data_IF_764941442013
#
_entry.id   IF_764941442013
#
_cell.length_a   1.000
_cell.length_b   1.000
_cell.length_c   1.000
_cell.angle_alpha   90.00
_cell.angle_beta   90.00
_cell.angle_gamma   90.00
#
_symmetry.space_group_name_H-M   'P 1'
#
loop_
_entity.id
_entity.type
_entity.pdbx_description
1 polymer ?
#
# COMPACT_ATOMS: atom_id res chain seq x y z
N UNK A 1 30.90 -0.95 10.83
CA UNK A 1 31.81 0.10 10.25
C UNK A 1 31.52 0.43 9.11
N UNK A 2 30.86 1.67 8.98
CA UNK A 2 30.80 2.16 7.39
C UNK A 2 32.02 3.03 7.36
N UNK A 3 33.09 2.33 6.60
CA UNK A 3 33.73 3.06 6.08
C UNK A 3 33.95 2.65 4.48
N UNK A 4 33.87 3.89 4.31
CA UNK A 4 33.70 4.49 2.68
C UNK A 4 34.94 3.92 1.98
N UNK A 5 35.33 2.98 1.54
CA UNK A 5 36.43 1.99 0.99
C UNK A 5 36.03 2.26 -1.04
N UNK A 6 36.91 3.01 -1.79
CA UNK A 6 36.93 2.80 -3.45
C UNK A 6 36.32 1.15 -3.96
N UNK A 7 35.69 0.78 -4.05
CA UNK A 7 35.27 -0.72 -4.56
C UNK A 7 35.38 -0.67 -6.15
N UNK A 8 35.88 -1.36 -6.92
CA UNK A 8 35.71 -2.44 -8.67
C UNK A 8 35.75 -3.12 -8.82
N UNK A 9 33.99 -3.40 -9.17
CA UNK A 9 33.64 -4.55 -9.10
C UNK A 9 33.84 -5.35 -10.66
N UNK A 10 34.25 -6.26 -11.50
CA UNK A 10 34.08 -7.09 -12.97
C UNK A 10 33.45 -8.23 -12.78
N UNK A 11 32.53 -8.34 -13.29
CA UNK A 11 31.51 -9.28 -13.26
C UNK A 11 30.35 -9.23 -14.53
N UNK A 12 29.53 -9.90 -14.03
CA UNK A 12 28.28 -10.33 -14.70
C UNK A 12 27.33 -10.16 -14.21
N UNK A 13 25.72 -9.30 -14.48
CA UNK A 13 24.98 -9.28 -13.95
C UNK A 13 24.00 -9.39 -14.88
N UNK A 14 22.62 -10.58 -14.47
CA UNK A 14 21.32 -10.13 -15.78
C UNK A 14 20.48 -10.03 -14.60
N UNK A 15 19.23 -9.37 -15.06
CA UNK A 15 18.21 -8.69 -14.96
C UNK A 15 17.15 -9.88 -15.85
N UNK A 16 15.99 -10.45 -15.49
CA UNK A 16 15.02 -10.75 -15.88
C UNK A 16 13.76 -9.79 -15.06
N UNK A 17 12.65 -9.77 -15.60
CA UNK A 17 11.74 -9.12 -15.23
C UNK A 17 10.51 -9.39 -16.41
N UNK A 18 9.09 -9.56 -15.57
CA UNK A 18 7.95 -10.23 -16.52
C UNK A 18 6.91 -9.47 -15.88
N UNK A 19 6.42 -8.76 -16.31
CA UNK A 19 5.14 -7.91 -16.34
C UNK A 19 4.12 -8.41 -16.71
N UNK A 20 2.98 -8.85 -16.31
CA UNK A 20 1.51 -9.25 -17.03
C UNK A 20 0.30 -8.22 -16.35
N UNK A 21 -0.24 -7.62 -17.27
CA UNK A 21 -1.12 -6.77 -16.86
C UNK A 21 -2.76 -7.32 -17.27
N UNK A 22 -3.90 -7.23 -17.10
CA UNK A 22 -5.28 -7.01 -17.78
C UNK A 22 -6.24 -6.49 -16.83
N UNK A 23 -7.14 -5.60 -17.86
CA UNK A 23 -8.07 -5.12 -17.15
C UNK A 23 -9.16 -5.05 -17.76
N UNK A 24 -10.57 -4.71 -17.69
CA UNK A 24 -11.29 -4.43 -17.51
C UNK A 24 -12.12 -3.32 -16.80
N UNK A 25 -12.54 -2.32 -18.12
CA UNK A 25 -12.80 -1.18 -17.84
C UNK A 25 -14.35 -1.31 -18.21
N UNK A 26 -15.39 -0.33 -17.47
CA UNK A 26 -16.89 -0.11 -18.27
C UNK A 26 -16.29 1.80 -18.74
N UNK A 27 -17.61 1.63 -19.78
CA UNK A 27 -17.77 3.23 -20.14
C UNK A 27 -19.33 3.62 -19.58
N UNK A 28 -18.84 5.18 -18.84
CA UNK A 28 -19.99 5.10 -18.13
C UNK A 28 -21.15 5.96 -19.77
N UNK A 29 -22.29 5.70 -19.53
CA UNK A 29 -23.16 6.35 -20.62
C UNK A 29 -23.87 7.18 -19.47
N UNK A 30 -24.16 8.57 -20.88
CA UNK A 30 -24.80 9.69 -20.12
C UNK A 30 -26.36 10.08 -21.06
N UNK A 31 -27.44 9.92 -20.51
CA UNK A 31 -28.67 10.04 -20.93
C UNK A 31 -29.36 11.29 -20.11
N UNK A 32 -29.56 12.41 -21.03
CA UNK A 32 -29.85 13.55 -20.31
C UNK A 32 -30.80 14.23 -21.26
N UNK A 33 -31.41 16.12 -20.58
CA UNK A 33 -31.70 16.66 -20.95
C UNK A 33 -31.51 18.14 -20.16
N UNK A 34 -30.61 19.14 -21.32
CA UNK A 34 -29.77 20.24 -20.94
C UNK A 34 -30.70 21.51 -20.54
N UNK A 35 -32.25 21.30 -20.90
CA UNK A 35 -33.06 22.50 -20.46
C UNK A 35 -34.28 22.12 -19.61
N UNK A 36 -34.68 20.33 -19.65
CA UNK A 36 -35.97 20.16 -19.59
C UNK A 36 -35.73 18.96 -18.41
N UNK A 37 -37.10 17.92 -18.05
CA UNK A 37 -36.42 16.85 -18.10
C UNK A 37 -36.27 15.69 -18.72
N UNK A 38 -36.06 14.67 -17.73
CA UNK A 38 -35.86 13.46 -18.75
C UNK A 38 -36.62 12.77 -17.60
N UNK A 39 -37.14 11.61 -18.64
CA UNK A 39 -38.25 10.48 -18.53
C UNK A 39 -38.04 9.45 -19.05
N UNK A 40 -38.02 8.53 -18.18
CA UNK A 40 -37.61 7.03 -18.52
C UNK A 40 -38.25 5.96 -18.70
N UNK A 41 -39.37 5.26 -18.87
CA UNK A 41 -40.43 4.82 -18.86
C UNK A 41 -39.62 3.23 -19.48
N UNK A 42 -40.09 2.05 -18.64
CA UNK A 42 -39.44 0.91 -18.80
C UNK A 42 -40.82 0.15 -19.10
N UNK A 43 -41.25 -0.89 -19.43
CA UNK A 43 -42.30 -1.88 -18.50
C UNK A 43 -41.79 -2.33 -17.66
N UNK A 44 -40.82 -3.47 -17.87
CA UNK A 44 -40.73 -4.34 -16.80
C UNK A 44 -39.21 -3.77 -15.74
N UNK A 45 -37.82 -3.68 -16.52
CA UNK A 45 -36.83 -3.50 -15.54
C UNK A 45 -36.44 -1.99 -16.02
N UNK A 46 -36.01 -0.98 -15.52
CA UNK A 46 -35.55 0.08 -15.77
C UNK A 46 -34.30 -0.04 -14.74
N UNK A 47 -32.75 -0.08 -15.32
CA UNK A 47 -31.77 -0.77 -14.87
C UNK A 47 -30.50 0.47 -15.54
N UNK A 48 -29.88 1.18 -14.91
CA UNK A 48 -29.04 1.99 -15.02
C UNK A 48 -27.96 1.76 -14.19
N UNK A 49 -26.67 0.98 -15.22
CA UNK A 49 -25.63 0.61 -14.01
C UNK A 49 -24.19 1.59 -14.37
N UNK A 50 -23.64 2.10 -13.59
CA UNK A 50 -22.49 2.77 -13.68
C UNK A 50 -22.99 4.04 -14.80
N UNK A 51 -23.68 4.51 -15.15
CA UNK A 51 -24.17 5.60 -15.85
C UNK A 51 -24.99 6.95 -15.03
N UNK A 52 -24.74 7.88 -16.35
CA UNK A 52 -25.44 9.15 -15.77
C UNK A 52 -26.93 9.07 -16.27
N UNK A 53 -27.63 10.01 -15.55
CA UNK A 53 -28.99 10.27 -15.52
C UNK A 53 -28.96 11.87 -15.23
N UNK A 54 -28.97 12.93 -16.90
CA UNK A 54 -28.77 14.37 -16.10
C UNK A 54 -30.20 15.05 -16.53
N UNK A 55 -30.55 15.78 -15.68
CA UNK A 55 -31.80 16.66 -16.66
C UNK A 55 -31.81 18.23 -15.56
N UNK A 56 -31.98 19.33 -16.28
CA UNK A 56 -31.61 20.60 -15.70
C UNK A 56 -32.94 20.74 -14.85
N UNK A 57 -34.45 19.85 -15.02
CA UNK A 57 -35.14 20.13 -13.91
C UNK A 57 -35.48 18.72 -13.79
N UNK A 58 -36.74 17.57 -13.94
CA UNK A 58 -37.23 16.82 -13.22
C UNK A 58 -36.06 15.70 -13.67
N UNK A 59 -35.94 14.23 -13.00
CA UNK A 59 -35.57 13.03 -13.61
C UNK A 59 -36.61 12.26 -13.01
N UNK A 60 -37.20 11.23 -13.91
CA UNK A 60 -38.23 10.52 -13.98
C UNK A 60 -38.52 9.05 -14.17
N UNK A 61 -38.17 8.22 -13.67
CA UNK A 61 -37.88 6.62 -13.84
C UNK A 61 -39.27 5.74 -13.59
N UNK A 62 -39.83 5.45 -14.42
CA UNK A 62 -41.08 4.59 -14.09
C UNK A 62 -40.63 3.09 -14.79
N UNK A 63 -40.55 2.39 -14.10
CA UNK A 63 -40.86 0.71 -14.11
C UNK A 63 -41.59 -0.13 -13.20
N UNK A 64 -41.45 -1.74 -13.52
CA UNK A 64 -42.39 -2.34 -12.86
C UNK A 64 -41.16 -2.33 -11.43
N UNK A 65 -39.85 -2.65 -12.30
CA UNK A 65 -38.24 -2.55 -11.18
C UNK A 65 -37.71 -1.19 -11.34
N UNK A 66 -37.28 -0.78 -10.88
CA UNK A 66 -36.09 0.18 -10.79
C UNK A 66 -34.78 -0.22 -10.15
N UNK A 67 -33.29 0.07 -11.02
CA UNK A 67 -32.38 -0.33 -10.08
C UNK A 67 -31.31 0.43 -10.57
N UNK A 68 -30.23 1.04 -9.94
CA UNK A 68 -29.42 2.10 -9.90
C UNK A 68 -28.36 1.67 -9.44
N UNK A 69 -27.26 0.84 -9.97
CA UNK A 69 -26.55 0.42 -9.46
C UNK A 69 -25.01 0.58 -9.98
N UNK A 70 -23.72 -0.28 -9.84
CA UNK A 70 -22.36 0.74 -10.03
C UNK A 70 -22.10 -0.79 -10.69
N UNK A 71 -20.87 -0.11 -12.38
CA UNK A 71 -20.47 -1.03 -13.35
C UNK A 71 -19.30 -1.78 -12.12
N UNK A 72 -18.68 -2.60 -12.85
CA UNK A 72 -17.67 -3.36 -11.88
C UNK A 72 -16.54 -3.48 -12.98
N UNK A 73 -15.41 -2.55 -12.35
CA UNK A 73 -13.96 -2.69 -13.03
C UNK A 73 -13.35 -3.86 -12.27
N UNK A 74 -12.74 -4.60 -13.01
CA UNK A 74 -11.34 -5.49 -12.62
C UNK A 74 -10.17 -5.17 -13.55
N UNK A 75 -9.09 -5.36 -12.08
CA UNK A 75 -7.38 -5.17 -12.77
C UNK A 75 -6.63 -6.24 -11.80
N UNK A 76 -5.84 -6.51 -12.94
CA UNK A 76 -4.91 -7.83 -12.42
C UNK A 76 -3.49 -6.96 -12.56
N UNK A 77 -2.70 -7.02 -12.16
CA UNK A 77 -0.94 -6.78 -11.86
C UNK A 77 -0.08 -7.99 -11.58
N UNK A 78 0.62 -8.33 -12.08
CA UNK A 78 2.12 -9.35 -11.90
C UNK A 78 3.26 -8.47 -12.28
N UNK A 79 4.12 -8.60 -10.88
CA UNK A 79 5.54 -8.74 -11.66
C UNK A 79 6.21 -9.84 -10.84
N UNK A 80 7.14 -10.12 -11.96
CA UNK A 80 8.37 -10.65 -11.73
C UNK A 80 9.69 -10.29 -11.85
N UNK A 81 10.67 -10.41 -11.02
CA UNK A 81 12.06 -9.18 -11.01
C UNK A 81 13.11 -10.43 -10.66
N UNK A 82 14.20 -10.80 -11.49
CA UNK A 82 14.63 -12.13 -10.91
C UNK A 82 16.20 -11.53 -11.24
N UNK A 83 17.35 -11.34 -10.49
CA UNK A 83 18.43 -10.58 -10.81
C UNK A 83 19.74 -11.53 -10.16
N UNK A 84 20.28 -11.92 -11.10
CA UNK A 84 21.54 -12.76 -10.92
C UNK A 84 22.72 -11.55 -11.04
N UNK A 85 23.68 -11.79 -9.88
CA UNK A 85 25.41 -11.13 -10.42
C UNK A 85 25.89 -12.69 -10.06
N UNK A 86 27.63 -12.33 -10.57
CA UNK A 86 28.24 -12.43 -10.22
C UNK A 86 29.60 -11.80 -10.33
N UNK A 87 30.18 -12.05 -9.82
CA UNK A 87 32.01 -10.97 -9.92
C UNK A 87 33.05 -11.13 -9.01
N UNK A 88 34.22 -10.72 -9.06
CA UNK A 88 34.96 -10.23 -8.44
C UNK A 88 35.05 -8.76 -8.42
N UNK A 89 35.48 -8.11 -6.94
CA UNK A 89 35.46 -7.46 -6.49
C UNK A 89 37.19 -6.96 -5.79
N UNK A 90 37.15 -5.90 -6.01
CA UNK A 90 38.53 -5.39 -5.53
C UNK A 90 38.27 -4.16 -4.62
N UNK A 91 38.42 -4.05 -3.51
CA UNK A 91 37.96 -3.07 -2.26
C UNK A 91 39.25 -2.55 -1.90
N UNK A 92 39.51 -0.99 -2.15
CA UNK A 92 40.22 -0.59 -0.89
C UNK A 92 39.44 -0.51 0.58
N UNK A 93 39.93 -1.16 1.39
CA UNK A 93 39.30 -1.14 3.10
C UNK A 93 40.49 0.03 3.63
N UNK A 94 39.77 1.12 4.42
CA UNK A 94 41.08 2.03 5.32
C UNK A 94 39.63 2.59 6.04
N UNK A 95 40.27 2.22 7.68
CA UNK A 95 39.45 2.94 8.29
C UNK A 95 40.75 4.51 7.98
N UNK A 96 39.94 5.42 7.36
CA UNK A 96 40.29 6.66 7.82
C UNK A 96 40.72 7.20 9.14
N UNK A 97 41.95 6.93 9.58
CA UNK A 97 42.09 7.48 11.29
C UNK A 97 41.44 8.84 10.96
N UNK A 98 40.93 9.19 12.12
CA UNK A 98 40.39 10.26 12.74
C UNK A 98 40.64 11.30 12.15
N UNK A 99 40.32 11.98 11.33
CA UNK A 99 39.80 13.55 10.29
C UNK A 99 38.72 13.99 10.60
N UNK A 100 37.88 14.26 11.37
CA UNK A 100 36.87 15.03 12.19
C UNK A 100 36.83 15.69 13.20
N UNK A 101 37.79 16.59 13.50
CA UNK A 101 37.85 17.77 14.52
C UNK A 101 37.61 18.86 14.07
N UNK A 102 36.03 19.27 14.22
CA UNK A 102 35.34 20.63 14.08
C UNK A 102 35.26 21.38 12.73
N UNK A 103 33.92 21.17 11.97
CA UNK A 103 33.42 22.01 11.43
C UNK A 103 31.82 21.93 11.49
N UNK A 104 31.50 21.86 12.27
CA UNK A 104 29.99 23.08 12.82
C UNK A 104 29.85 23.86 11.59
N UNK A 105 29.24 23.89 10.89
CA UNK A 105 28.14 24.82 10.39
C UNK A 105 27.09 24.22 10.40
N UNK A 106 25.75 24.08 11.22
CA UNK A 106 25.35 25.90 11.65
C UNK A 106 24.28 25.40 12.71
N UNK A 107 24.34 25.41 14.06
CA UNK A 107 22.67 25.60 14.50
C UNK A 107 23.04 26.12 16.17
N UNK A 108 23.21 27.31 16.11
CA UNK A 108 23.00 28.38 17.00
C UNK A 108 21.78 28.94 17.50
N UNK A 109 21.22 27.72 18.56
CA UNK A 109 19.79 27.79 18.80
C UNK A 109 19.87 25.99 19.37
N UNK A 110 19.97 25.83 20.51
CA UNK A 110 19.06 26.31 21.39
C UNK A 110 20.08 26.13 23.25
N UNK A 111 20.88 26.87 23.56
CA UNK A 111 21.74 26.73 25.06
C UNK A 111 20.16 28.22 25.69
N UNK A 112 18.98 27.61 26.35
CA UNK A 112 18.78 28.21 27.41
C UNK A 112 16.96 27.87 27.69
N UNK A 113 17.48 26.94 28.34
CA UNK A 113 16.45 26.72 29.54
C UNK A 113 16.22 25.02 30.08
N UNK A 114 17.44 25.04 31.34
CA UNK A 114 17.13 23.95 32.09
C UNK A 114 16.01 25.26 33.20
N UNK A 115 14.57 24.33 33.37
CA UNK A 115 14.05 24.77 34.30
C UNK A 115 12.57 24.09 34.14
N UNK A 116 12.53 22.98 35.20
CA UNK A 116 10.99 22.88 35.72
C UNK A 116 9.95 22.14 34.92
N UNK A 117 10.92 21.03 35.04
CA UNK A 117 9.11 19.86 35.55
C UNK A 117 8.04 20.14 34.51
N UNK A 118 8.26 18.89 33.43
CA UNK A 118 7.58 18.14 33.02
C UNK A 118 8.14 16.58 32.16
N UNK A 119 8.32 15.34 33.49
CA UNK A 119 9.24 14.43 32.61
C UNK A 119 8.08 13.64 32.27
N UNK A 120 7.37 14.03 30.58
CA UNK A 120 6.66 13.44 29.77
C UNK A 120 6.79 13.83 28.43
N UNK A 121 7.91 14.87 28.21
CA UNK A 121 7.35 15.52 26.86
C UNK A 121 9.26 14.79 26.39
N UNK A 122 10.17 14.26 26.80
CA UNK A 122 11.60 14.00 26.55
C UNK A 122 11.58 12.51 26.00
N UNK A 123 10.51 11.51 26.35
CA UNK A 123 10.19 9.89 26.14
C UNK A 123 9.80 9.74 24.64
N UNK A 124 9.14 10.94 24.00
CA UNK A 124 8.86 10.96 22.68
C UNK A 124 9.52 11.56 21.19
N UNK A 125 10.63 11.37 21.48
CA UNK A 125 12.02 12.09 20.59
C UNK A 125 12.63 10.93 20.67
N UNK A 126 12.81 10.02 21.18
CA UNK A 126 13.71 8.72 20.95
C UNK A 126 13.04 7.43 20.18
N UNK A 127 12.13 7.80 19.57
CA UNK A 127 11.01 6.66 18.58
C UNK A 127 10.91 7.65 17.57
N UNK A 128 11.61 7.69 16.91
CA UNK A 128 11.96 7.27 15.30
C UNK A 128 12.94 7.32 14.37
N UNK A 129 13.60 6.83 15.11
CA UNK A 129 14.71 6.35 13.95
C UNK A 129 15.33 5.01 14.60
N UNK A 130 14.68 4.51 15.05
CA UNK A 130 14.60 2.81 15.49
C UNK A 130 14.14 1.59 15.66
N UNK A 131 14.20 1.45 14.12
CA UNK A 131 14.35 0.08 13.19
C UNK A 131 15.49 0.07 12.38
N UNK A 132 16.46 -1.22 12.83
CA UNK A 132 16.98 -1.91 12.53
C UNK A 132 18.63 -1.40 12.90
N UNK A 133 18.81 -0.76 14.47
CA UNK A 133 20.03 -0.13 15.03
C UNK A 133 20.11 -0.68 16.33
N UNK A 134 19.99 -2.06 16.87
CA UNK A 134 19.75 -2.86 17.80
C UNK A 134 21.04 -3.60 18.33
N UNK A 135 22.11 -4.07 17.73
CA UNK A 135 23.10 -4.77 18.31
C UNK A 135 24.40 -4.10 17.60
N UNK A 136 24.54 -2.79 17.52
CA UNK A 136 25.98 -2.63 16.70
C UNK A 136 26.55 -1.54 18.05
N UNK A 137 25.87 -1.43 19.43
CA UNK A 137 25.87 -0.23 19.89
C UNK A 137 27.64 -0.97 20.95
N UNK A 138 27.68 -1.79 21.61
CA UNK A 138 28.71 -2.10 22.99
C UNK A 138 29.82 -2.97 22.49
N UNK A 139 30.54 -2.80 21.10
CA UNK A 139 31.97 -3.22 20.49
C UNK A 139 32.55 -2.20 20.22
N UNK A 140 32.03 -0.97 20.71
CA UNK A 140 32.74 0.51 20.30
C UNK A 140 33.50 1.35 21.22
N UNK A 141 33.43 0.52 22.62
CA UNK A 141 33.91 1.50 23.61
C UNK A 141 35.51 0.82 23.91
N UNK A 142 36.09 -0.43 23.55
CA UNK A 142 37.33 -0.95 23.35
C UNK A 142 38.46 -0.58 22.57
N UNK A 143 37.99 0.15 21.97
CA UNK A 143 39.34 0.12 20.54
C UNK A 143 39.72 1.02 20.28
N UNK A 144 39.71 2.48 20.90
CA UNK A 144 40.86 3.72 20.99
C UNK A 144 41.74 3.21 21.97
N UNK A 145 42.53 2.64 21.61
CA UNK A 145 44.03 3.02 22.44
C UNK A 145 45.41 2.35 20.77
N UNK A 146 45.94 3.46 20.09
CA UNK A 146 46.92 2.63 19.87
C UNK A 146 47.33 2.36 18.12
N UNK A 147 47.01 2.52 17.42
CA UNK A 147 46.48 1.64 15.80
C UNK A 147 46.83 2.25 14.70
N UNK A 148 48.48 1.87 14.06
CA UNK A 148 48.54 2.18 12.47
C UNK A 148 47.28 2.60 11.79
N UNK A 149 46.69 3.79 11.04
CA UNK A 149 45.70 3.92 9.83
C UNK A 149 46.33 2.20 9.12
N UNK A 150 44.93 1.84 9.05
CA UNK A 150 44.99 0.30 8.47
C UNK A 150 44.88 -0.18 7.02
N UNK A 151 45.98 0.14 5.86
CA UNK A 151 45.09 0.04 4.51
C UNK A 151 45.34 -1.82 4.19
N UNK A 152 44.37 -1.89 3.75
CA UNK A 152 43.91 -3.54 3.28
C UNK A 152 43.44 -3.41 1.96
N UNK A 153 44.07 -4.07 1.05
CA UNK A 153 43.39 -4.50 -0.48
C UNK A 153 42.92 -5.31 -0.29
N UNK A 154 41.30 -5.44 -0.63
CA UNK A 154 40.58 -6.84 -0.13
C UNK A 154 40.08 -7.46 -1.87
N UNK A 155 39.98 -8.50 -2.35
CA UNK A 155 39.75 -9.16 -3.52
C UNK A 155 38.70 -10.25 -3.16
N UNK A 156 37.62 -10.09 -3.44
CA UNK A 156 36.49 -10.96 -3.40
C UNK A 156 36.00 -11.47 -4.32
N UNK A 157 35.49 -12.79 -4.73
CA UNK A 157 34.99 -13.72 -5.68
C UNK A 157 33.30 -14.04 -5.16
N UNK A 158 32.14 -13.71 -5.48
CA UNK A 158 30.77 -13.97 -5.22
C UNK A 158 29.47 -14.12 -6.37
N UNK A 159 28.54 -14.55 -5.52
CA UNK A 159 27.88 -14.59 -6.89
C UNK A 159 26.35 -14.23 -5.69
N UNK A 160 25.82 -13.81 -5.99
CA UNK A 160 23.91 -13.96 -5.30
C UNK A 160 23.15 -13.64 -6.70
N UNK A 161 21.59 -14.30 -6.11
CA UNK A 161 20.67 -14.65 -6.69
C UNK A 161 19.68 -13.63 -6.02
N UNK A 162 18.70 -12.76 -6.46
CA UNK A 162 17.56 -12.36 -5.65
C UNK A 162 16.55 -12.66 -6.66
N UNK A 163 15.33 -12.71 -6.42
CA UNK A 163 13.91 -13.17 -6.90
C UNK A 163 12.51 -12.41 -5.63
N UNK A 164 12.34 -11.60 -6.66
CA UNK A 164 10.67 -10.99 -6.09
C UNK A 164 9.57 -11.12 -6.80
N UNK A 165 8.60 -11.15 -6.82
CA UNK A 165 7.15 -11.48 -6.97
C UNK A 165 5.84 -10.84 -6.46
N UNK A 166 5.25 -9.86 -7.18
CA UNK A 166 4.22 -9.23 -6.29
C UNK A 166 2.93 -9.34 -7.66
N UNK A 167 1.78 -9.69 -7.15
CA UNK A 167 0.51 -9.77 -7.41
C UNK A 167 -0.39 -8.67 -6.83
N UNK A 168 -1.62 -8.26 -7.69
CA UNK A 168 -2.44 -7.52 -7.22
C UNK A 168 -3.89 -7.32 -7.97
N UNK A 169 -4.88 -7.79 -7.20
CA UNK A 169 -6.12 -8.04 -7.47
C UNK A 169 -6.73 -6.87 -7.40
N UNK A 170 -7.78 -6.07 -8.36
CA UNK A 170 -8.43 -5.10 -7.66
C UNK A 170 -9.86 -5.24 -8.73
N UNK A 171 -10.85 -4.80 -7.51
CA UNK A 171 -12.19 -4.65 -8.30
C UNK A 171 -12.58 -3.52 -7.63
N UNK A 172 -13.20 -2.87 -8.45
CA UNK A 172 -13.79 -1.08 -7.79
C UNK A 172 -14.96 -1.76 -9.14
N UNK A 173 -16.05 -0.54 -7.84
CA UNK A 173 -17.66 -0.62 -8.74
C UNK A 173 -17.44 1.08 -9.14
N UNK A 174 -17.96 1.30 -10.04
CA UNK A 174 -18.40 2.55 -10.48
C UNK A 174 -19.39 2.81 -10.61
N UNK A 175 -20.08 3.50 -9.14
CA UNK A 175 -21.56 3.94 -9.01
C UNK A 175 -22.27 4.81 -10.07
N UNK A 176 -23.69 4.51 -10.49
CA UNK A 176 -24.53 5.42 -11.61
C UNK A 176 -24.57 7.18 -11.00
N UNK A 177 -24.53 7.88 -11.46
CA UNK A 177 -25.14 9.09 -10.94
C UNK A 177 -26.75 9.79 -11.36
N UNK A 178 -27.25 10.48 -10.52
CA UNK A 178 -28.94 10.88 -11.04
C UNK A 178 -28.46 12.59 -11.07
N UNK A 179 -28.82 13.24 -11.35
CA UNK A 179 -28.38 14.65 -11.12
C UNK A 179 -29.61 15.57 -12.04
N UNK A 180 -30.44 16.09 -10.92
CA UNK A 180 -31.82 16.93 -10.99
C UNK A 180 -31.93 17.76 -11.14
N UNK A 181 -31.98 18.87 -11.55
CA UNK A 181 -32.34 20.85 -10.85
C UNK A 181 -33.29 20.77 -10.17
N UNK A 182 -34.28 19.64 -10.14
CA UNK A 182 -35.66 19.74 -9.37
C UNK A 182 -35.45 18.59 -9.17
N UNK A 183 -36.80 17.85 -9.12
CA UNK A 183 -37.36 16.61 -8.32
C UNK A 183 -36.55 15.20 -9.27
N UNK A 184 -36.13 14.44 -8.61
CA UNK A 184 -35.28 12.65 -8.90
C UNK A 184 -36.82 12.09 -8.82
N UNK A 185 -37.78 11.64 -9.28
CA UNK A 185 -38.64 10.73 -9.27
C UNK A 185 -38.41 9.06 -9.53
N UNK A 186 -38.16 8.02 -8.51
CA UNK A 186 -38.16 6.80 -9.27
C UNK A 186 -39.61 6.48 -8.60
N UNK A 187 -40.37 5.32 -9.75
CA UNK A 187 -41.34 4.81 -9.34
C UNK A 187 -41.29 3.29 -9.79
N UNK A 188 -41.02 2.49 -8.65
CA UNK A 188 -41.34 0.98 -9.25
C UNK A 188 -42.71 0.53 -8.95
N UNK A 189 -43.47 0.19 -10.19
CA UNK A 189 -45.41 0.03 -10.27
C UNK A 189 -45.38 -1.47 -9.84
N UNK A 190 -44.36 -2.52 -9.96
CA UNK A 190 -44.43 -3.60 -9.64
C UNK A 190 -45.31 -4.85 -10.67
N UNK A 191 -44.58 -5.82 -11.07
CA UNK A 191 -46.09 -7.02 -11.47
C UNK A 191 -46.97 -7.90 -11.10
N UNK A 192 -46.61 -7.63 -9.82
CA UNK A 192 -47.98 -8.41 -9.08
C UNK A 192 -46.95 -9.90 -8.74
N UNK A 193 -45.86 -10.02 -9.28
CA UNK A 193 -44.99 -10.91 -8.48
C UNK A 193 -44.32 -10.74 -7.51
N UNK A 194 -44.09 -11.81 -6.07
CA UNK A 194 -43.70 -11.73 -5.04
C UNK A 194 -42.66 -10.49 -4.87
N UNK A 195 -41.43 -10.60 -5.67
CA UNK A 195 -39.99 -9.87 -5.60
C UNK A 195 -40.07 -8.82 -6.52
N UNK A 196 -41.15 -8.62 -7.26
CA UNK A 196 -41.58 -7.03 -7.95
C UNK A 196 -42.14 -5.98 -7.56
N UNK A 197 -41.62 -4.67 -8.27
CA UNK A 197 -42.21 -3.40 -7.11
C UNK A 197 -41.28 -2.71 -6.52
N UNK A 198 -39.75 -2.86 -6.27
CA UNK A 198 -38.81 -2.70 -5.78
C UNK A 198 -37.80 -1.65 -6.35
N UNK A 199 -37.33 -0.21 -5.88
CA UNK A 199 -36.67 0.48 -6.33
C UNK A 199 -35.16 -0.17 -5.17
N UNK A 200 -34.21 -0.22 -6.30
CA UNK A 200 -32.93 -0.61 -5.85
C UNK A 200 -31.79 0.49 -6.22
N UNK A 201 -31.16 1.39 -5.04
CA UNK A 201 -30.01 2.02 -5.77
C UNK A 201 -28.88 1.19 -4.97
N UNK A 202 -27.56 1.21 -5.47
CA UNK A 202 -26.75 0.38 -4.93
C UNK A 202 -25.36 1.06 -5.15
N UNK A 203 -24.79 1.53 -4.46
CA UNK A 203 -22.89 2.31 -4.20
C UNK A 203 -23.28 3.55 -5.13
N UNK A 204 -24.26 4.09 -5.37
CA UNK A 204 -24.47 4.93 -6.62
C UNK A 204 -25.42 6.44 -5.95
N UNK A 205 -25.28 7.60 -6.51
CA UNK A 205 -25.50 8.69 -5.98
C UNK A 205 -26.68 9.32 -6.83
N UNK A 206 -27.74 9.54 -6.17
CA UNK A 206 -28.64 10.99 -6.17
C UNK A 206 -29.20 12.10 -5.80
N UNK A 207 -29.00 13.14 -6.86
CA UNK A 207 -28.55 14.52 -6.23
C UNK A 207 -29.56 14.97 -7.12
N UNK A 208 -30.46 16.00 -6.53
CA UNK A 208 -31.59 16.88 -6.36
C UNK A 208 -32.54 17.99 -5.76
N UNK A 209 -32.89 18.67 -6.05
CA UNK A 209 -33.79 19.69 -5.14
C UNK A 209 -35.13 18.66 -4.07
N UNK A 210 -35.65 18.05 -4.87
CA UNK A 210 -36.59 16.54 -3.72
C UNK A 210 -36.28 15.65 -4.41
N UNK A 211 -36.06 14.42 -3.88
CA UNK A 211 -35.99 13.17 -4.26
C UNK A 211 -37.33 12.14 -4.05
N UNK A 212 -37.94 11.45 -4.41
CA UNK A 212 -38.63 10.49 -4.32
C UNK A 212 -38.82 9.64 -5.12
N UNK A 213 -38.43 8.73 -4.01
CA UNK A 213 -38.47 6.59 -4.16
C UNK A 213 -40.19 6.26 -3.75
N UNK A 214 -40.50 5.61 -4.57
CA UNK A 214 -41.99 4.92 -4.72
C UNK A 214 -41.83 3.71 -4.91
N UNK A 215 -41.98 2.54 -4.49
CA UNK A 215 -41.93 0.96 -4.27
C UNK A 215 -43.18 0.67 -3.78
N UNK A 216 -43.46 -0.17 -4.98
CA UNK A 216 -44.74 -1.06 -4.82
C UNK A 216 -44.56 -2.22 -3.40
N UNK A 217 -43.32 -2.79 -3.49
CA UNK A 217 -42.88 -3.72 -2.87
C UNK A 217 -41.64 -3.42 -1.85
N UNK A 218 -40.23 -2.68 -2.20
CA UNK A 218 -39.32 -2.57 -1.34
C UNK A 218 -38.31 -1.00 -2.01
N UNK A 219 -37.79 -0.71 -0.99
CA UNK A 219 -36.60 0.29 -1.04
C UNK A 219 -35.94 -0.14 -0.44
N UNK A 220 -34.62 -0.33 -1.28
CA UNK A 220 -33.47 -0.58 -0.87
C UNK A 220 -32.18 0.31 -1.40
N UNK A 221 -31.56 0.34 -0.25
CA UNK A 221 -30.68 1.77 -0.46
C UNK A 221 -29.18 0.75 -0.06
N UNK A 222 -28.07 0.59 -0.82
CA UNK A 222 -27.57 -0.64 -0.66
C UNK A 222 -25.81 0.20 -0.97
N UNK A 223 -24.63 -0.18 -0.12
CA UNK A 223 -23.57 0.12 -0.77
C UNK A 223 -23.26 -0.77 -1.62
N UNK A 224 -22.17 -0.78 -2.34
CA UNK A 224 -20.97 -1.55 -2.85
C UNK A 224 -20.03 -1.80 -2.72
N UNK A 225 -19.12 -2.66 -2.94
CA UNK A 225 -18.18 -3.06 -2.46
C UNK A 225 -16.82 -2.96 -3.40
N UNK A 226 -15.42 -2.44 -2.98
CA UNK A 226 -14.34 -2.52 -3.95
C UNK A 226 -13.52 -3.67 -3.12
N UNK A 227 -12.54 -4.26 -3.64
CA UNK A 227 -11.53 -5.28 -3.37
C UNK A 227 -10.37 -4.86 -3.85
N UNK A 228 -9.24 -5.02 -2.53
CA UNK A 228 -8.12 -5.13 -3.03
C UNK A 228 -6.92 -6.40 -2.75
N UNK A 229 -6.42 -7.08 -3.40
CA UNK A 229 -5.60 -8.07 -2.52
C UNK A 229 -4.36 -8.11 -3.41
N UNK A 230 -3.61 -8.15 -2.31
CA UNK A 230 -1.91 -7.62 -2.79
C UNK A 230 -1.20 -9.01 -2.31
N UNK A 231 -0.72 -9.84 -3.34
CA UNK A 231 0.40 -10.60 -2.66
C UNK A 231 1.82 -10.66 -2.99
N UNK A 232 2.54 -10.90 -2.46
CA UNK A 232 4.37 -10.02 -2.42
C UNK A 232 4.96 -11.43 -2.45
N UNK A 233 6.33 -11.55 -2.69
CA UNK A 233 7.04 -12.99 -1.79
C UNK A 233 8.58 -12.46 -2.63
N UNK A 234 9.17 -12.27 -1.46
CA UNK A 234 11.24 -12.22 -2.22
C UNK A 234 11.95 -13.46 -1.96
N UNK A 235 12.95 -13.41 -2.10
CA UNK A 235 13.95 -14.67 -1.82
C UNK A 235 15.49 -13.83 -2.41
N UNK A 236 16.16 -14.32 -1.73
CA UNK A 236 17.57 -13.85 -1.94
C UNK A 236 18.76 -14.75 -1.61
N UNK A 237 19.88 -15.19 -2.09
CA UNK A 237 20.95 -15.77 -1.74
C UNK A 237 22.07 -15.58 -2.22
N UNK A 238 23.47 -15.40 -1.24
CA UNK A 238 24.46 -14.76 -1.57
C UNK A 238 25.70 -15.69 -1.12
N UNK A 239 26.50 -15.81 -2.30
CA UNK A 239 27.93 -16.63 -1.34
C UNK A 239 28.67 -15.74 -2.10
N UNK A 240 30.13 -15.66 -1.19
CA UNK A 240 31.43 -14.76 -1.45
C UNK A 240 32.20 -15.46 -0.99
N UNK A 241 33.49 -15.71 -1.25
CA UNK A 241 35.45 -15.46 -0.84
C UNK A 241 35.84 -14.85 -1.29
N UNK A 242 36.18 -14.01 -0.04
CA UNK A 242 37.26 -12.74 -0.64
C UNK A 242 38.78 -13.20 0.43
N UNK A 243 39.95 -12.70 -0.26
CA UNK A 243 41.16 -12.54 0.23
C UNK A 243 42.06 -10.98 0.52
N UNK A 244 42.32 -10.83 2.05
CA UNK A 244 42.81 -9.55 1.98
C UNK A 244 44.25 -9.79 2.38
N UNK A 245 44.87 -8.22 1.88
CA UNK A 245 45.97 -8.17 2.52
C UNK A 245 46.60 -6.53 2.28
N UNK A 246 46.90 -6.59 3.72
CA UNK A 246 47.31 -5.39 4.68
C UNK A 246 48.30 -5.13 5.55
N UNK A 247 48.43 -4.06 5.96
CA UNK A 247 49.36 -3.47 6.75
C UNK A 247 49.23 -4.42 8.13
N UNK A 248 47.88 -4.73 8.64
CA UNK A 248 47.45 -5.96 9.39
C UNK A 248 48.05 -7.37 9.35
N UNK A 249 48.44 -7.54 8.11
CA UNK A 249 48.54 -9.06 7.47
C UNK A 249 47.15 -9.45 6.33
N UNK A 250 47.69 -10.79 6.27
CA UNK A 250 46.87 -11.64 5.08
C UNK A 250 45.47 -11.90 6.03
N UNK A 251 44.80 -11.93 5.30
CA UNK A 251 43.25 -12.81 6.00
C UNK A 251 42.81 -13.35 4.87
N UNK A 252 41.76 -14.53 4.68
CA UNK A 252 40.77 -15.22 3.90
C UNK A 252 39.44 -14.81 4.76
N UNK A 253 38.62 -14.71 3.75
CA UNK A 253 36.70 -14.56 4.23
C UNK A 253 35.93 -15.50 3.71
N UNK A 254 35.02 -15.82 4.51
CA UNK A 254 33.75 -16.52 2.86
C UNK A 254 33.09 -15.91 3.87
N UNK A 255 31.73 -15.78 3.29
CA UNK A 255 30.29 -15.89 3.41
C UNK A 255 28.68 -15.86 2.83
N UNK A 256 27.84 -16.41 3.41
CA UNK A 256 26.87 -16.73 2.72
C UNK A 256 25.38 -16.26 3.62
N UNK A 257 24.55 -16.07 2.77
CA UNK A 257 23.27 -15.11 3.03
C UNK A 257 22.23 -16.17 2.24
N UNK A 258 21.01 -16.07 2.62
CA UNK A 258 19.85 -16.44 2.58
C UNK A 258 18.74 -15.57 3.39
N UNK A 259 17.62 -15.76 2.24
CA UNK A 259 16.73 -14.49 2.86
C UNK A 259 15.17 -14.75 2.25
N UNK A 260 14.12 -14.71 2.96
CA UNK A 260 13.19 -15.37 2.33
C UNK A 260 12.19 -14.43 2.77
N UNK A 261 10.54 -13.52 2.01
CA UNK A 261 9.91 -12.81 2.71
C UNK A 261 8.44 -13.35 2.04
N UNK A 262 7.74 -13.20 2.54
CA UNK A 262 6.03 -12.85 2.02
C UNK A 262 4.87 -12.37 2.63
N UNK A 263 4.36 -11.29 1.92
CA UNK A 263 3.42 -10.48 2.68
C UNK A 263 2.27 -10.43 1.41
N UNK A 264 0.91 -10.59 2.21
CA UNK A 264 -0.28 -10.80 1.76
C UNK A 264 -0.98 -9.48 2.62
N UNK A 265 -2.25 -8.96 1.34
CA UNK A 265 -2.96 -7.76 1.99
C UNK A 265 -4.13 -8.01 1.34
N UNK A 266 -5.49 -8.00 2.15
CA UNK A 266 -6.92 -8.30 2.13
C UNK A 266 -7.42 -6.89 2.21
N UNK A 267 -7.61 -6.29 1.31
CA UNK A 267 -9.09 -4.97 1.55
C UNK A 267 -10.51 -5.17 1.47
N UNK A 268 -10.83 -4.63 1.70
CA UNK A 268 -12.92 -4.36 1.53
C UNK A 268 -12.88 -3.58 1.69
N UNK A 269 -13.69 -1.97 0.96
CA UNK A 269 -13.76 -0.84 0.78
C UNK A 269 -14.95 -0.56 0.59
N UNK A 270 -16.20 0.13 1.05
CA UNK A 270 -17.16 -0.23 1.19
C UNK A 270 -17.70 1.31 0.23
N UNK A 271 -18.72 1.36 -0.66
CA UNK A 271 -18.65 2.39 -1.29
C UNK A 271 -20.40 2.69 -0.73
N UNK A 272 -20.44 3.72 0.06
CA UNK A 272 -22.28 4.18 -0.16
C UNK A 272 -22.96 4.85 -0.85
N UNK A 273 -24.14 4.39 -0.87
CA UNK A 273 -24.93 5.21 -1.76
C UNK A 273 -25.55 6.09 -1.40
N UNK A 274 -25.75 7.35 -2.31
CA UNK A 274 -26.35 8.62 -1.21
C UNK A 274 -27.29 9.38 -2.10
N UNK A 275 -28.24 9.43 -0.85
CA UNK A 275 -29.70 9.97 -1.74
C UNK A 275 -29.45 11.55 -0.88
N UNK A 276 -29.24 12.67 -1.93
CA UNK A 276 -28.96 14.27 -1.80
C UNK A 276 -30.02 15.18 -2.17
N UNK A 277 -30.64 15.34 -0.88
CA UNK A 277 -32.10 16.26 -1.38
C UNK A 277 -31.54 17.50 -1.05
N UNK A 278 -31.64 18.75 -1.78
CA UNK A 278 -31.47 19.93 -1.59
C UNK A 278 -32.74 20.57 -0.02
N UNK A 279 -34.05 19.97 -0.35
CA UNK A 279 -35.33 20.28 0.71
C UNK A 279 -35.71 19.11 0.95
N UNK A 280 -36.53 18.14 -0.04
CA UNK A 280 -37.09 16.97 0.91
C UNK A 280 -36.62 15.54 0.17
N UNK A 281 -36.63 14.46 0.41
CA UNK A 281 -36.79 13.18 0.43
C UNK A 281 -37.41 12.52 0.90
N UNK A 282 -38.48 11.97 -0.64
CA UNK A 282 -39.88 11.36 0.22
C UNK A 282 -38.95 9.48 -0.28
N UNK A 283 -39.51 8.73 0.89
CA UNK A 283 -39.68 7.19 0.57
C UNK A 283 -41.14 6.43 0.84
N UNK A 284 -41.73 5.55 -0.50
CA UNK A 284 -42.62 5.20 0.21
C UNK A 284 -42.66 3.45 -0.42
N UNK A 285 -42.80 2.68 0.15
CA UNK A 285 -42.66 1.26 0.34
C UNK A 285 -44.37 0.75 0.67
N UNK A 286 -44.18 -0.38 -0.09
CA UNK A 286 -45.34 -1.49 0.38
C UNK A 286 -44.76 -1.93 1.19
N UNK A 287 -43.92 -2.34 1.24
CA UNK A 287 -43.04 -3.38 2.18
C UNK A 287 -42.10 -2.90 3.21
N UNK A 288 -40.19 -3.47 2.97
CA UNK A 288 -39.40 -3.09 3.56
C UNK A 288 -38.97 -1.91 3.65
N UNK A 289 -38.35 -1.33 4.01
CA UNK A 289 -36.86 -0.09 3.45
C UNK A 289 -35.86 -0.39 4.23
N UNK A 290 -34.61 -0.90 3.33
CA UNK A 290 -33.56 -0.77 3.57
C UNK A 290 -32.20 0.51 3.54
N UNK A 291 -31.54 0.56 4.28
CA UNK A 291 -30.80 1.22 4.51
C UNK A 291 -29.37 0.80 4.60
N UNK A 292 -28.72 0.45 4.24
CA UNK A 292 -27.59 -0.23 4.30
C UNK A 292 -26.28 -0.07 3.94
N UNK A 293 -25.14 0.79 4.61
CA UNK A 293 -23.99 1.46 4.38
C UNK A 293 -24.72 2.45 2.74
N UNK A 294 -25.83 3.26 3.33
CA UNK A 294 -25.72 4.35 2.58
C UNK A 294 -26.26 5.44 3.60
N UNK A 295 -26.45 6.47 2.84
CA UNK A 295 -27.25 8.32 3.46
C UNK A 295 -28.27 8.88 3.04
N UNK A 296 -29.03 9.21 4.10
CA UNK A 296 -30.26 9.93 2.92
C UNK A 296 -30.33 11.43 3.61
N UNK A 297 -29.57 12.47 2.87
CA UNK A 297 -29.39 13.77 3.22
C UNK A 297 -30.35 14.68 3.01
N UNK A 298 -31.48 15.80 3.80
CA UNK A 298 -32.40 15.96 3.35
C UNK A 298 -32.51 17.30 4.37
N UNK A 299 -33.31 18.50 3.84
CA UNK A 299 -33.64 19.53 5.12
C UNK A 299 -35.26 18.50 5.72
N UNK A 300 -35.81 17.90 5.18
CA UNK A 300 -36.81 17.17 5.72
C UNK A 300 -37.19 15.54 4.79
N UNK A 301 -36.97 14.56 5.46
CA UNK A 301 -36.71 13.12 5.35
C UNK A 301 -38.26 12.71 5.64
N UNK A 302 -38.95 12.38 4.57
CA UNK A 302 -40.74 11.58 4.52
C UNK A 302 -40.60 10.12 4.24
N UNK A 303 -41.11 9.27 5.09
CA UNK A 303 -40.78 8.08 5.12
C UNK A 303 -42.30 7.36 5.25
N UNK A 304 -42.85 6.69 4.31
CA UNK A 304 -44.04 6.09 4.66
C UNK A 304 -43.77 4.44 4.48
N UNK A 305 -43.46 3.30 5.27
CA UNK A 305 -42.70 2.15 5.14
C UNK A 305 -43.85 1.31 5.58
N UNK A 306 -44.45 0.36 5.00
CA UNK A 306 -45.45 -0.69 5.12
C UNK A 306 -44.94 -1.59 5.91
N UNK A 307 -43.77 -1.81 5.74
CA UNK A 307 -42.84 -2.90 6.63
C UNK A 307 -41.93 -2.81 7.88
N UNK A 308 -40.69 -2.92 7.91
CA UNK A 308 -39.56 -2.99 8.26
C UNK A 308 -38.74 -1.63 8.03
N UNK A 309 -38.44 -0.88 8.51
CA UNK A 309 -37.25 0.22 8.21
C UNK A 309 -35.84 -0.41 8.94
N UNK A 310 -34.48 -0.83 8.29
CA UNK A 310 -33.62 -1.25 8.11
C UNK A 310 -32.55 -0.42 7.84
N UNK A 311 -31.67 0.59 9.01
CA UNK A 311 -30.50 1.32 9.06
C UNK A 311 -28.98 0.60 9.38
N UNK A 312 -28.41 0.21 8.89
CA UNK A 312 -26.89 -0.20 9.08
C UNK A 312 -25.94 0.62 8.50
N UNK A 313 -24.72 0.46 9.14
CA UNK A 313 -23.23 0.97 8.61
C UNK A 313 -23.10 -0.81 7.91
N UNK A 314 -22.23 -0.44 7.50
CA UNK A 314 -21.05 -1.17 6.76
C UNK A 314 -19.54 -0.71 6.97
N UNK A 315 -18.53 -1.48 7.56
CA UNK A 315 -17.36 -1.17 7.54
C UNK A 315 -16.32 -1.22 6.27
N UNK A 316 -15.07 -1.30 6.30
CA UNK A 316 -13.92 -0.68 5.64
C UNK A 316 -13.21 -2.03 6.27
N UNK A 317 -12.65 -2.91 5.97
CA UNK A 317 -11.85 -3.80 6.30
C UNK A 317 -10.76 -3.70 5.53
N UNK A 318 -9.44 -3.91 6.51
CA UNK A 318 -8.09 -4.53 5.99
C UNK A 318 -7.47 -5.61 6.41
N UNK A 319 -6.78 -6.52 6.09
CA UNK A 319 -6.30 -7.66 6.92
C UNK A 319 -4.69 -7.92 6.35
N UNK A 320 -3.65 -7.76 6.50
CA UNK A 320 -2.19 -7.89 6.33
C UNK A 320 -1.33 -8.56 6.99
N UNK A 321 -0.95 -10.01 6.72
CA UNK A 321 0.05 -10.61 7.16
C UNK A 321 1.50 -10.70 6.49
N UNK A 322 2.73 -10.47 7.17
CA UNK A 322 3.73 -10.58 6.61
C UNK A 322 4.94 -11.29 7.26
N UNK A 323 5.29 -12.34 6.81
CA UNK A 323 6.69 -13.33 7.15
C UNK A 323 7.78 -12.62 6.60
N UNK A 324 8.88 -12.58 7.43
CA UNK A 324 10.38 -12.80 6.92
C UNK A 324 11.15 -13.46 7.56
N UNK A 325 11.82 -14.41 7.03
CA UNK A 325 13.14 -14.85 7.71
C UNK A 325 14.37 -14.98 7.05
N UNK A 326 15.28 -14.78 7.53
CA UNK A 326 16.96 -14.87 6.75
C UNK A 326 17.71 -15.40 7.66
N UNK A 327 18.60 -16.27 7.53
CA UNK A 327 19.87 -16.96 7.86
C UNK A 327 20.92 -16.71 7.07
N UNK A 328 22.27 -16.09 7.60
CA UNK A 328 23.40 -16.50 6.68
C UNK A 328 24.97 -16.63 8.17
N UNK A 329 25.68 -16.80 7.69
CA UNK A 329 26.60 -17.52 7.69
C UNK A 329 28.22 -16.62 7.24
N UNK A 330 29.33 -16.97 8.08
CA UNK A 330 30.38 -16.15 7.50
C UNK A 330 31.75 -16.21 8.88
N UNK A 331 32.95 -16.65 7.35
CA UNK A 331 33.93 -17.16 8.50
C UNK A 331 35.20 -15.94 8.55
N UNK A 332 35.79 -15.70 9.02
CA UNK A 332 36.84 -14.97 8.60
C UNK A 332 38.20 -15.29 9.25
N UNK A 333 39.13 -15.08 8.65
CA UNK A 333 40.50 -15.50 9.66
C UNK A 333 41.51 -14.38 9.15
N UNK A 334 42.62 -14.32 9.93
CA UNK A 334 43.74 -12.73 9.63
C UNK A 334 45.04 -13.82 10.02
N UNK A 335 46.15 -13.80 9.33
CA UNK A 335 47.54 -14.31 10.37
C UNK A 335 47.78 -12.38 10.42
N UNK A 336 48.66 -12.21 11.38
CA UNK A 336 49.53 -10.93 11.09
C UNK A 336 50.71 -11.13 10.42
N UNK A 337 51.63 -10.20 9.91
CA UNK A 337 53.11 -10.00 9.23
C UNK A 337 53.83 -10.31 9.89
N UNK A 338 53.44 -10.08 12.06
CA UNK A 338 54.90 -10.25 12.16
C UNK A 338 55.45 -11.60 12.78
N UNK A 339 54.76 -12.57 11.63
CA UNK A 339 55.32 -13.91 12.04
C UNK A 339 55.85 -14.80 10.73
N UNK A 340 56.50 -14.14 10.01
CA UNK A 340 57.31 -14.22 8.85
C UNK A 340 58.54 -13.72 9.09
N UNK A 341 59.01 -13.16 9.97
CA UNK A 341 60.60 -12.89 10.02
C UNK A 341 61.32 -14.33 10.64
N UNK A 342 62.27 -14.76 9.72
CA UNK A 342 63.07 -15.76 10.88
C UNK A 342 63.92 -15.05 11.34
N UNK A 343 64.12 -15.64 12.52
CA UNK A 343 65.02 -15.30 13.64
C UNK A 343 66.16 -14.87 13.20
N UNK A 344 66.71 -13.60 12.91
CA UNK A 344 68.12 -13.61 13.19
C UNK A 344 68.93 -14.13 13.72
N UNK A 345 69.64 -15.63 13.78
CA UNK A 345 70.49 -15.71 14.75
C UNK A 345 71.78 -14.51 14.67
N UNK A 346 71.74 -13.87 15.82
CA UNK A 346 73.60 -13.33 16.29
C UNK A 346 73.89 -14.19 16.73
N UNK A 347 75.45 -14.35 15.73
CA UNK A 347 76.25 -15.41 15.77
C UNK A 347 77.11 -14.24 16.61
N UNK A 348 77.52 -14.52 17.77
CA UNK A 348 78.76 -13.84 18.64
C UNK A 348 79.77 -14.71 18.49
N UNK A 349 80.47 -13.89 17.65
CA UNK A 349 81.66 -14.04 17.80
C UNK A 349 83.04 -13.36 18.93
N UNK A 350 83.52 -15.11 19.64
CA UNK A 350 84.38 -14.72 20.55
C UNK A 350 85.83 -13.75 20.23
#
# INVERSE_FOLDING_TARGET
MAGGGIAVSVGSSKLARTDQESSVTNNASTIGSLSGNLTVQAGNNLHVTGSDLIAAKNVTGIAANVTIDSATDTSHQSQTQQTSKSGVTLGLSGAVGDAINNAISETQAVRNSAGGGNDRAAALHAIAAAGDVATVGLAAAGAMKGGTPSIAIQVSVGSSHSSSQSSEDQTMQRGSSVQAGGTATFIATGTGAPDSGNVTIAGSDVTASDVALIAKNQVNLLNTTNTDSTRSSNSSSSASVGVSFGTNGFGISASMQNAHGDGNSDAVMQNNTHINASNSATIISGGDTNIVGAGVNANRVVADIGGNLTIASVQDMTVSAAHQSSAGGGFSARRRLQDCVPPLQRRASA
#
